data_IF_519803368257
#
_entry.id   IF_519803368257
#
_cell.length_a   1.000
_cell.length_b   1.000
_cell.length_c   1.000
_cell.angle_alpha   90.00
_cell.angle_beta   90.00
_cell.angle_gamma   90.00
#
_symmetry.space_group_name_H-M   'P 1'
#
loop_
_entity.id
_entity.type
_entity.pdbx_description
1 polymer ?
#
# COMPACT_ATOMS: atom_id res chain seq x y z
N UNK A 1 -19.28 4.01 4.12
CA UNK A 1 -18.10 2.67 4.22
C UNK A 1 -16.61 3.59 4.59
N UNK A 2 -16.11 2.59 5.51
CA UNK A 2 -14.83 3.07 6.15
C UNK A 2 -13.91 2.59 5.32
N UNK A 3 -12.38 2.80 5.74
CA UNK A 3 -11.65 3.13 5.14
C UNK A 3 -10.59 1.24 4.73
N UNK A 4 -10.92 0.47 5.66
CA UNK A 4 -10.68 -1.32 5.46
C UNK A 4 -11.82 -1.58 4.79
N UNK A 5 -12.94 -1.62 4.54
CA UNK A 5 -14.09 -1.74 3.50
C UNK A 5 -13.49 -1.96 1.81
N UNK A 6 -13.16 0.08 1.63
CA UNK A 6 -12.78 0.46 0.16
C UNK A 6 -11.90 -0.17 0.09
N UNK A 7 -10.55 -0.52 1.15
CA UNK A 7 -9.44 -1.66 1.22
C UNK A 7 -9.40 -2.84 -0.15
N UNK A 8 -10.52 -3.37 0.93
CA UNK A 8 -10.98 -5.13 0.77
C UNK A 8 -11.84 -5.20 -0.53
N UNK A 9 -13.02 -4.13 -0.54
CA UNK A 9 -13.97 -4.29 -1.79
C UNK A 9 -13.92 -3.78 -2.93
N UNK A 10 -12.94 -2.70 -3.02
CA UNK A 10 -13.07 -1.58 -4.36
C UNK A 10 -11.90 -1.08 -4.96
N UNK A 11 -10.14 -1.46 -4.24
CA UNK A 11 -9.44 -1.09 -4.70
C UNK A 11 -9.09 -2.18 -5.70
N UNK A 12 -8.11 -2.35 -6.84
CA UNK A 12 -8.28 -2.87 -7.71
C UNK A 12 -7.85 -4.46 -7.81
N UNK A 13 -6.22 -3.96 -6.76
CA UNK A 13 -5.69 -5.14 -6.68
C UNK A 13 -5.07 -5.44 -5.89
N UNK A 14 -6.12 -5.16 -4.51
CA UNK A 14 -6.50 -5.42 -3.31
C UNK A 14 -7.52 -6.70 -3.07
N UNK A 15 -8.39 -5.91 -4.13
CA UNK A 15 -9.49 -6.80 -4.87
C UNK A 15 -9.13 -8.45 -5.56
N UNK A 16 -8.44 -8.11 -6.36
CA UNK A 16 -7.90 -9.29 -7.03
C UNK A 16 -7.08 -10.11 -6.34
N UNK A 17 -6.41 -9.38 -5.41
CA UNK A 17 -5.32 -10.15 -4.20
C UNK A 17 -6.28 -10.88 -4.01
N UNK A 18 -7.64 -11.04 -3.39
CA UNK A 18 -8.48 -11.74 -2.75
C UNK A 18 -9.54 -12.58 -3.81
N UNK A 19 -9.62 -12.35 -5.13
CA UNK A 19 -10.16 -12.84 -5.68
C UNK A 19 -9.05 -13.81 -6.37
N UNK A 20 -8.10 -14.09 -6.43
CA UNK A 20 -6.85 -14.98 -7.07
C UNK A 20 -7.17 -16.17 -6.16
N UNK A 21 -6.71 -15.67 -4.62
CA UNK A 21 -7.12 -16.37 -3.82
C UNK A 21 -8.38 -17.22 -3.33
N UNK A 22 -9.29 -16.35 -3.69
CA UNK A 22 -10.83 -17.38 -4.03
C UNK A 22 -10.83 -18.68 -4.88
N UNK A 23 -10.64 -18.73 -5.71
CA UNK A 23 -10.44 -19.00 -6.94
C UNK A 23 -9.55 -20.15 -7.30
N UNK A 24 -8.65 -19.96 -6.06
CA UNK A 24 -7.37 -21.15 -5.89
C UNK A 24 -7.86 -22.14 -4.82
N UNK A 25 -8.91 -21.52 -3.69
CA UNK A 25 -9.48 -22.17 -2.50
C UNK A 25 -10.83 -22.63 -3.55
N UNK A 26 -11.68 -22.45 -4.16
CA UNK A 26 -12.80 -22.90 -4.98
C UNK A 26 -11.86 -24.35 -5.73
N UNK A 27 -11.02 -24.11 -6.08
CA UNK A 27 -10.25 -25.55 -6.85
C UNK A 27 -10.14 -26.56 -5.82
N UNK A 28 -10.72 -26.38 -4.71
CA UNK A 28 -10.04 -27.39 -4.12
C UNK A 28 -8.40 -27.25 -3.08
N UNK A 29 -7.47 -26.55 -3.43
CA UNK A 29 -6.70 -25.90 -3.34
C UNK A 29 -6.01 -25.04 -1.88
N UNK A 30 -5.37 -25.19 -0.88
CA UNK A 30 -4.80 -24.58 0.25
C UNK A 30 -4.24 -23.39 -0.28
N UNK A 31 -4.34 -22.67 0.60
CA UNK A 31 -3.63 -21.09 0.05
C UNK A 31 -2.28 -20.76 1.04
N UNK A 32 -1.13 -19.97 1.09
CA UNK A 32 -0.42 -19.08 2.40
C UNK A 32 -0.39 -17.84 1.28
N UNK A 33 -0.80 -16.71 2.38
CA UNK A 33 -1.07 -15.49 2.18
C UNK A 33 0.14 -14.48 2.77
N UNK A 34 0.97 -14.07 2.06
CA UNK A 34 2.35 -14.10 2.53
C UNK A 34 2.38 -12.09 2.38
N UNK A 35 2.52 -11.64 3.54
CA UNK A 35 2.54 -9.83 3.69
C UNK A 35 3.85 -9.62 4.28
N UNK A 36 4.44 -8.34 3.66
CA UNK A 36 5.78 -7.93 3.96
C UNK A 36 5.82 -7.47 5.58
N UNK A 37 4.50 -7.02 6.33
CA UNK A 37 4.47 -6.75 7.72
C UNK A 37 3.44 -7.11 7.90
N UNK A 38 2.67 -6.32 9.01
CA UNK A 38 1.44 -6.15 9.68
C UNK A 38 0.33 -6.38 8.66
N UNK A 39 -0.86 -7.41 8.58
CA UNK A 39 -1.98 -7.23 7.52
C UNK A 39 -2.98 -6.46 7.20
N UNK A 40 -3.42 -5.53 6.59
CA UNK A 40 -4.24 -4.19 6.65
C UNK A 40 -5.68 -4.89 6.98
N UNK A 41 -5.77 -4.74 7.88
CA UNK A 41 -7.18 -4.75 8.68
C UNK A 41 -7.75 -5.72 8.68
N UNK A 42 -6.92 -6.55 9.26
CA UNK A 42 -6.86 -8.66 8.92
C UNK A 42 -8.58 -8.91 9.35
N UNK A 43 -9.11 -8.47 9.84
CA UNK A 43 -10.54 -9.03 10.48
C UNK A 43 -11.26 -8.82 9.08
N UNK A 44 -10.85 -7.44 8.40
CA UNK A 44 -12.25 -7.17 7.28
C UNK A 44 -12.03 -8.14 6.25
N UNK A 45 -10.46 -8.53 5.77
CA UNK A 45 -9.93 -8.78 5.16
C UNK A 45 -10.50 -10.39 5.30
N UNK A 46 -10.88 -11.20 6.09
CA UNK A 46 -10.70 -12.71 6.44
C UNK A 46 -12.31 -12.23 6.37
N UNK A 47 -13.26 -11.42 6.91
CA UNK A 47 -14.38 -11.46 6.65
C UNK A 47 -14.92 -10.94 5.19
N UNK A 48 -14.12 -10.75 4.72
CA UNK A 48 -14.13 -10.33 2.86
C UNK A 48 -14.05 -11.85 2.60
N UNK A 49 -13.22 -12.32 2.88
CA UNK A 49 -13.22 -14.01 2.27
C UNK A 49 -14.09 -14.45 2.42
N UNK A 50 -14.57 -15.13 3.89
CA UNK A 50 -16.07 -15.32 4.14
C UNK A 50 -16.77 -15.46 3.13
N UNK A 51 -17.26 -13.84 2.57
CA UNK A 51 -18.38 -13.97 2.04
C UNK A 51 -18.03 -13.97 0.92
N UNK A 52 -16.76 -13.86 0.40
CA UNK A 52 -16.62 -14.46 -0.95
C UNK A 52 -16.93 -15.63 -1.64
N UNK A 53 -16.75 -16.59 -0.24
CA UNK A 53 -16.94 -18.17 -0.44
C UNK A 53 -18.17 -18.74 -0.15
N UNK A 54 -19.03 -18.08 0.62
CA UNK A 54 -20.15 -18.37 1.46
C UNK A 54 -21.59 -19.07 0.09
N UNK A 55 -21.76 -18.01 -1.29
CA UNK A 55 -22.54 -18.54 -2.08
C UNK A 55 -22.18 -19.73 -2.84
N UNK A 56 -21.17 -20.09 -2.20
CA UNK A 56 -20.59 -21.39 -3.03
C UNK A 56 -20.17 -22.32 -2.40
N UNK A 57 -19.99 -21.93 -0.96
CA UNK A 57 -19.49 -23.66 -0.26
C UNK A 57 -20.77 -24.12 0.40
N UNK A 58 -21.76 -24.23 0.06
CA UNK A 58 -22.96 -24.59 0.93
C UNK A 58 -22.72 -25.66 1.70
N UNK A 59 -21.41 -26.66 1.93
CA UNK A 59 -21.45 -27.57 2.74
C UNK A 59 -19.89 -27.70 4.06
N UNK A 60 -19.50 -26.38 3.73
CA UNK A 60 -18.26 -26.26 4.23
C UNK A 60 -18.77 -24.56 4.99
N UNK A 61 -18.10 -24.37 6.52
CA UNK A 61 -18.06 -23.91 7.25
C UNK A 61 -16.44 -22.95 7.54
N UNK A 62 -16.66 -21.73 7.52
CA UNK A 62 -15.17 -20.94 7.28
C UNK A 62 -14.94 -20.88 9.10
N UNK A 63 -13.95 -20.82 9.15
CA UNK A 63 -13.46 -20.81 10.87
C UNK A 63 -12.02 -20.07 10.87
N UNK A 64 -12.14 -19.15 11.64
CA UNK A 64 -10.96 -18.02 11.91
C UNK A 64 -9.95 -18.55 13.02
N UNK A 65 -8.81 -18.78 13.49
CA UNK A 65 -7.87 -19.33 14.31
C UNK A 65 -6.96 -18.50 14.32
N UNK A 66 -6.71 -17.63 15.22
CA UNK A 66 -5.66 -16.75 15.87
C UNK A 66 -4.77 -17.42 16.58
N UNK A 67 -3.35 -17.94 16.09
CA UNK A 67 -2.20 -18.86 16.95
C UNK A 67 -0.71 -18.39 17.24
N UNK A 68 -1.00 -16.82 17.05
CA UNK A 68 0.06 -15.84 17.73
C UNK A 68 0.62 -16.10 19.24
N UNK A 69 -0.49 -16.33 20.33
CA UNK A 69 -0.31 -16.96 21.44
C UNK A 69 0.14 -18.43 21.98
N UNK A 70 0.03 -19.06 20.52
CA UNK A 70 0.29 -21.25 20.56
C UNK A 70 1.55 -20.71 20.19
N UNK A 71 2.29 -21.91 21.06
CA UNK A 71 3.58 -22.61 20.77
C UNK A 71 3.51 -24.17 20.73
N UNK A 72 1.66 -24.38 20.35
CA UNK A 72 1.70 -25.78 20.03
C UNK A 72 2.15 -26.19 19.00
N UNK A 73 2.41 -27.79 18.76
CA UNK A 73 2.76 -28.13 17.38
C UNK A 73 1.56 -28.15 16.50
N UNK A 74 1.74 -27.88 15.59
CA UNK A 74 0.66 -27.33 14.39
C UNK A 74 -0.33 -28.68 14.47
N UNK A 75 0.14 -29.73 14.01
CA UNK A 75 -0.70 -30.90 14.14
C UNK A 75 -1.05 -31.60 15.58
N UNK A 76 -0.81 -31.19 16.74
CA UNK A 76 -1.46 -31.45 17.74
C UNK A 76 -2.28 -30.17 17.99
N UNK A 77 -2.33 -28.88 17.52
CA UNK A 77 -3.83 -28.09 17.58
C UNK A 77 -4.44 -28.38 16.47
N UNK A 78 -4.12 -29.19 15.46
CA UNK A 78 -5.47 -29.26 14.39
C UNK A 78 -5.72 -30.46 15.36
N UNK A 79 -5.24 -31.33 15.68
CA UNK A 79 -6.22 -32.49 16.23
C UNK A 79 -6.68 -31.88 17.69
N UNK A 80 -6.67 -31.07 18.61
CA UNK A 80 -7.35 -30.63 19.67
C UNK A 80 -8.39 -30.27 19.04
N UNK A 81 -8.13 -29.49 18.46
CA UNK A 81 -9.48 -28.55 18.15
C UNK A 81 -10.39 -29.39 16.89
N UNK A 82 -9.59 -29.81 15.93
CA UNK A 82 -10.72 -30.75 15.08
C UNK A 82 -11.53 -32.03 15.70
N UNK A 83 -10.27 -32.92 16.27
CA UNK A 83 -11.11 -33.81 16.55
C UNK A 83 -11.93 -34.11 17.29
N UNK A 84 -12.96 -34.62 18.20
CA UNK A 84 -13.47 -35.06 18.87
C UNK A 84 -12.79 -36.20 19.91
N UNK A 85 -12.84 -36.10 21.06
CA UNK A 85 -12.52 -36.86 22.34
C UNK A 85 -12.34 -38.17 22.03
N UNK A 86 -13.86 -38.93 21.45
CA UNK A 86 -13.86 -40.36 21.20
C UNK A 86 -13.05 -40.49 19.94
N UNK A 87 -12.71 -39.65 19.05
CA UNK A 87 -11.34 -40.07 17.81
C UNK A 87 -10.81 -39.76 18.28
N UNK A 88 -10.35 -38.79 19.58
CA UNK A 88 -8.48 -38.62 20.00
C UNK A 88 -8.35 -39.75 20.86
N UNK A 89 -8.99 -40.53 21.54
CA UNK A 89 -8.89 -42.13 22.03
C UNK A 89 -8.11 -42.97 21.28
N UNK A 90 -8.89 -42.98 19.68
CA UNK A 90 -8.29 -44.10 19.15
C UNK A 90 -6.66 -43.64 18.35
N UNK A 91 -6.22 -42.52 18.37
CA UNK A 91 -5.42 -42.26 18.01
C UNK A 91 -3.93 -42.98 18.53
N UNK A 92 -2.94 -43.60 17.63
CA UNK A 92 -1.77 -44.17 18.81
C UNK A 92 -0.65 -43.69 18.18
N UNK A 93 0.66 -43.24 18.21
CA UNK A 93 1.36 -42.93 17.88
C UNK A 93 2.31 -43.88 16.61
N UNK A 94 2.74 -45.12 17.25
CA UNK A 94 3.12 -46.29 16.78
C UNK A 94 2.44 -46.91 15.67
N UNK A 95 1.41 -46.78 15.15
CA UNK A 95 0.59 -46.98 14.33
C UNK A 95 0.31 -46.12 13.56
N UNK A 96 -0.19 -44.78 13.44
CA UNK A 96 -0.72 -43.63 12.94
C UNK A 96 0.74 -42.65 12.26
N UNK A 97 1.73 -42.34 13.15
CA UNK A 97 2.61 -42.01 13.12
C UNK A 97 2.31 -40.34 13.58
N UNK A 98 2.11 -39.24 12.47
CA UNK A 98 1.85 -38.02 12.94
C UNK A 98 0.40 -37.48 13.00
N UNK A 99 0.22 -36.30 14.19
CA UNK A 99 -1.25 -36.09 13.95
C UNK A 99 -1.97 -35.78 12.71
N UNK A 100 -0.86 -35.17 11.89
CA UNK A 100 -1.31 -35.09 10.39
C UNK A 100 -2.14 -35.87 9.57
N UNK A 101 -1.22 -37.43 9.35
CA UNK A 101 -1.43 -38.33 9.22
C UNK A 101 -2.96 -39.39 9.47
N UNK A 102 -3.03 -39.18 10.72
CA UNK A 102 -4.13 -39.33 11.57
C UNK A 102 -5.17 -38.84 11.39
N UNK A 103 -5.35 -37.66 11.49
CA UNK A 103 -6.75 -36.08 10.82
C UNK A 103 -7.04 -37.01 9.21
N UNK A 104 -5.94 -37.53 8.27
CA UNK A 104 -5.98 -37.22 6.79
C UNK A 104 -7.01 -38.57 7.03
N UNK A 105 -6.65 -39.53 7.48
CA UNK A 105 -7.09 -40.78 7.30
C UNK A 105 -8.60 -41.05 8.07
N UNK A 106 -8.61 -40.26 9.24
CA UNK A 106 -9.99 -40.68 9.61
C UNK A 106 -11.26 -39.50 9.15
N UNK A 107 -11.98 -40.23 8.57
CA UNK A 107 -13.36 -39.85 8.09
C UNK A 107 -14.07 -38.66 8.96
N UNK A 108 -14.49 -38.95 9.92
CA UNK A 108 -15.35 -38.81 11.44
C UNK A 108 -14.46 -37.48 11.97
N UNK A 109 -13.91 -36.59 11.38
CA UNK A 109 -12.98 -35.74 11.79
C UNK A 109 -13.51 -34.32 11.18
N UNK A 110 -13.74 -33.20 11.86
CA UNK A 110 -14.60 -31.75 11.68
C UNK A 110 -13.52 -31.04 10.62
N UNK A 111 -12.36 -31.17 10.65
CA UNK A 111 -11.50 -30.62 9.75
C UNK A 111 -12.34 -31.03 8.13
N UNK A 112 -12.11 -31.96 7.61
CA UNK A 112 -12.97 -32.50 6.39
C UNK A 112 -13.78 -31.58 5.62
N UNK A 113 -14.43 -30.65 6.24
CA UNK A 113 -15.75 -30.15 5.94
C UNK A 113 -15.20 -28.80 6.36
N UNK A 114 -14.11 -28.28 6.77
CA UNK A 114 -14.28 -26.84 7.01
C UNK A 114 -12.96 -26.11 6.13
N UNK A 115 -12.78 -25.16 6.06
CA UNK A 115 -12.50 -23.95 5.70
C UNK A 115 -11.60 -23.28 6.92
N UNK A 116 -10.22 -23.31 6.92
CA UNK A 116 -9.75 -22.82 8.20
C UNK A 116 -8.28 -21.89 8.17
N UNK A 117 -8.88 -21.11 8.18
CA UNK A 117 -8.04 -19.59 8.03
C UNK A 117 -7.29 -19.68 9.58
N UNK A 118 -5.81 -19.71 9.18
CA UNK A 118 -4.71 -19.57 10.31
C UNK A 118 -4.35 -17.79 10.20
N UNK A 119 -4.19 -17.14 10.98
CA UNK A 119 -3.77 -15.71 11.31
C UNK A 119 -2.81 -15.76 12.59
N UNK A 120 -2.06 -14.83 12.74
CA UNK A 120 -1.06 -14.43 14.01
C UNK A 120 0.47 -15.56 14.03
N UNK A 121 0.29 -15.97 12.38
CA UNK A 121 1.84 -16.53 11.98
C UNK A 121 2.85 -15.28 11.38
N UNK A 122 4.13 -16.28 12.51
CA UNK A 122 5.23 -15.44 12.87
C UNK A 122 6.14 -15.92 11.73
N UNK A 123 7.42 -15.57 11.18
CA UNK A 123 8.22 -16.24 10.15
C UNK A 123 9.07 -17.32 10.57
N UNK A 124 9.06 -17.55 11.83
CA UNK A 124 9.20 -19.04 12.56
C UNK A 124 8.17 -19.77 12.53
N UNK A 125 7.30 -19.25 13.34
CA UNK A 125 6.25 -20.66 12.56
C UNK A 125 5.32 -21.26 11.81
N UNK A 126 6.11 -20.28 10.91
CA UNK A 126 4.42 -20.72 9.09
C UNK A 126 5.17 -21.59 8.59
N UNK A 127 6.83 -21.87 8.71
CA UNK A 127 7.01 -23.16 8.26
C UNK A 127 6.73 -24.30 8.82
N UNK A 128 6.56 -24.29 9.85
CA UNK A 128 5.64 -25.93 10.75
C UNK A 128 4.44 -25.84 10.47
N UNK A 129 3.80 -25.01 10.40
CA UNK A 129 2.40 -25.04 9.88
C UNK A 129 2.27 -25.45 8.51
N UNK A 130 3.16 -24.63 7.45
CA UNK A 130 2.92 -25.25 5.99
C UNK A 130 3.40 -26.70 5.83
N UNK A 131 4.48 -26.88 6.55
CA UNK A 131 4.39 -28.76 6.52
C UNK A 131 3.66 -29.42 7.14
N UNK A 132 2.97 -28.99 8.19
CA UNK A 132 1.84 -29.48 9.11
C UNK A 132 0.58 -29.96 7.81
N UNK A 133 0.07 -29.03 7.62
CA UNK A 133 -0.63 -28.86 6.12
C UNK A 133 -0.47 -29.82 5.38
N UNK A 134 0.67 -29.18 4.81
CA UNK A 134 1.02 -30.25 3.57
C UNK A 134 0.92 -31.68 4.00
N UNK A 135 1.70 -32.21 5.32
CA UNK A 135 1.48 -33.77 5.60
C UNK A 135 -0.04 -34.14 5.52
N UNK A 136 -0.81 -33.52 5.98
CA UNK A 136 -2.69 -33.48 6.05
C UNK A 136 -3.11 -33.55 4.62
N UNK A 137 -2.49 -32.65 3.70
CA UNK A 137 -2.69 -32.67 2.50
C UNK A 137 -2.63 -34.15 1.68
N UNK A 138 -1.39 -34.23 1.69
CA UNK A 138 -0.68 -35.15 1.23
C UNK A 138 -1.31 -37.14 1.58
N UNK A 139 -1.83 -36.62 3.02
CA UNK A 139 -2.51 -38.28 3.19
C UNK A 139 -3.86 -38.20 3.24
N UNK A 140 -4.49 -36.88 2.78
CA UNK A 140 -6.27 -37.28 2.13
C UNK A 140 -6.29 -36.89 0.13
N UNK A 141 -6.42 -37.67 -0.07
CA UNK A 141 -6.52 -37.52 -1.62
C UNK A 141 -8.31 -37.65 -1.77
N UNK A 142 -9.22 -37.56 -1.06
CA UNK A 142 -10.58 -36.80 -1.28
C UNK A 142 -10.85 -35.47 -1.35
N UNK A 143 -12.19 -35.19 -2.00
CA UNK A 143 -12.95 -34.31 -2.12
C UNK A 143 -13.38 -33.49 -0.70
N UNK A 144 -13.45 -34.30 0.08
CA UNK A 144 -14.23 -34.21 1.73
C UNK A 144 -12.55 -34.25 2.17
N UNK A 145 -11.92 -33.22 1.91
CA UNK A 145 -10.55 -32.69 2.95
C UNK A 145 -10.75 -31.24 3.35
N UNK A 146 -10.13 -31.08 4.47
CA UNK A 146 -9.55 -29.57 4.78
C UNK A 146 -9.41 -29.09 3.93
N UNK A 147 -9.78 -27.48 3.68
CA UNK A 147 -8.90 -26.51 3.35
C UNK A 147 -8.17 -25.37 3.77
N UNK A 148 -6.90 -25.06 3.61
CA UNK A 148 -6.44 -23.94 4.68
C UNK A 148 -5.59 -22.82 4.02
N UNK A 149 -6.14 -21.80 4.65
CA UNK A 149 -5.84 -20.07 4.45
C UNK A 149 -4.76 -20.16 5.60
N UNK A 150 -3.35 -19.89 5.17
CA UNK A 150 -2.25 -19.70 6.01
C UNK A 150 -1.66 -18.10 5.62
N UNK A 151 -2.18 -17.61 6.76
CA UNK A 151 -1.74 -16.11 6.66
C UNK A 151 -0.81 -15.50 7.41
N UNK A 152 0.40 -15.30 6.91
CA UNK A 152 1.92 -15.03 7.24
C UNK A 152 2.08 -14.21 7.28
N UNK A 153 3.53 -13.46 8.03
CA UNK A 153 4.38 -12.77 7.69
C UNK A 153 5.03 -13.47 6.55
N UNK A 154 6.22 -12.36 5.80
CA UNK A 154 6.63 -12.97 4.42
C UNK A 154 8.05 -13.66 5.13
N UNK A 155 8.31 -14.95 4.50
CA UNK A 155 9.53 -15.93 4.49
C UNK A 155 9.75 -16.43 3.31
N UNK A 156 11.08 -16.38 3.54
CA UNK A 156 11.22 -17.54 1.96
C UNK A 156 10.43 -18.59 1.68
N UNK A 157 10.17 -18.64 0.57
CA UNK A 157 10.24 -19.40 -0.72
C UNK A 157 9.65 -20.84 -0.29
N UNK A 158 8.39 -21.17 0.18
CA UNK A 158 7.76 -22.58 0.53
C UNK A 158 7.95 -23.21 -0.53
N UNK A 159 8.33 -24.83 -0.60
CA UNK A 159 8.06 -25.63 -1.29
C UNK A 159 6.63 -26.76 -1.28
N UNK A 160 5.45 -26.32 -2.44
CA UNK A 160 4.07 -26.62 -1.65
C UNK A 160 3.26 -26.92 -2.43
N UNK A 161 3.56 -28.56 -2.59
CA UNK A 161 3.11 -29.52 -3.54
C UNK A 161 1.76 -29.49 -3.72
N UNK A 162 0.67 -28.99 -2.30
CA UNK A 162 -0.65 -29.11 -2.43
C UNK A 162 -0.84 -27.37 -2.17
N UNK A 163 -0.18 -26.69 -2.18
CA UNK A 163 -0.55 -25.32 -1.66
C UNK A 163 -0.24 -24.04 -2.64
N UNK A 164 -1.15 -22.84 -3.14
CA UNK A 164 -0.76 -21.58 -3.97
C UNK A 164 -0.18 -20.94 -3.04
N UNK A 165 1.13 -20.02 -3.23
CA UNK A 165 1.62 -19.10 -2.49
C UNK A 165 1.40 -18.00 -3.13
N UNK A 166 0.28 -16.81 -2.46
CA UNK A 166 0.03 -15.13 -2.87
C UNK A 166 0.79 -14.46 -1.84
N UNK A 167 2.12 -13.66 -2.87
CA UNK A 167 2.99 -12.74 -1.79
C UNK A 167 1.92 -11.59 -2.60
N UNK A 168 1.54 -10.94 -1.54
CA UNK A 168 0.68 -9.17 -1.32
C UNK A 168 1.64 -8.17 -2.07
N UNK A 169 3.15 -8.15 -2.23
CA UNK A 169 3.93 -7.19 -2.70
C UNK A 169 4.15 -7.31 -3.89
N UNK A 170 3.41 -8.59 -4.81
CA UNK A 170 3.37 -8.76 -6.38
C UNK A 170 1.87 -8.41 -6.81
N UNK A 171 0.56 -8.07 -5.89
CA UNK A 171 -0.16 -7.23 -6.39
C UNK A 171 -0.31 -5.43 -5.93
N UNK A 172 -0.04 -5.72 -4.46
CA UNK A 172 -0.03 -4.38 -4.01
C UNK A 172 1.44 -3.70 -4.28
N UNK A 173 0.95 -1.82 -4.52
CA UNK A 173 2.32 -0.89 -4.47
C UNK A 173 2.40 0.65 -4.15
N UNK A 174 3.31 0.93 -4.14
CA UNK A 174 3.02 2.70 -3.88
C UNK A 174 1.87 2.92 -4.90
N UNK A 175 1.40 2.60 -6.15
CA UNK A 175 0.48 3.36 -6.52
C UNK A 175 -1.18 2.99 -6.08
N UNK A 176 -1.29 1.41 -4.90
CA UNK A 176 -2.30 1.45 -4.37
C UNK A 176 -2.57 2.10 -3.32
N UNK A 177 -1.66 2.61 -2.60
CA UNK A 177 -1.69 3.32 -1.70
C UNK A 177 -1.81 4.72 -1.85
N UNK A 178 -1.80 5.69 -3.23
CA UNK A 178 -2.13 6.66 -3.47
C UNK A 178 -3.39 6.21 -3.98
N UNK A 179 -4.00 5.25 -4.74
CA UNK A 179 -5.47 5.42 -5.09
C UNK A 179 -6.29 4.89 -4.24
N UNK A 180 -5.97 4.57 -3.05
CA UNK A 180 -6.83 4.23 -2.06
C UNK A 180 -6.88 6.15 -1.41
N UNK A 181 -5.86 6.73 -1.19
CA UNK A 181 -5.73 8.15 -0.72
C UNK A 181 -6.78 8.71 -1.41
N UNK A 182 -6.23 9.19 -2.81
CA UNK A 182 -7.53 9.77 -3.63
C UNK A 182 -8.77 8.98 -3.57
N UNK A 183 -9.33 8.42 -3.39
CA UNK A 183 -10.37 7.54 -3.42
C UNK A 183 -11.22 8.02 -1.99
N UNK A 184 -10.60 7.72 -0.77
CA UNK A 184 -10.47 8.77 0.38
C UNK A 184 -11.04 10.32 0.54
N UNK A 185 -9.79 11.23 -0.32
CA UNK A 185 -10.41 12.04 -0.55
C UNK A 185 -11.36 12.54 -1.96
N UNK A 186 -12.08 11.99 -2.11
CA UNK A 186 -13.26 12.41 -3.32
C UNK A 186 -14.06 12.87 -2.71
N UNK A 187 -14.47 12.18 -1.54
CA UNK A 187 -15.54 12.84 -0.56
C UNK A 187 -15.20 14.94 0.02
N UNK A 188 -13.94 15.09 0.33
CA UNK A 188 -13.19 15.70 0.63
C UNK A 188 -13.23 17.40 -0.29
N UNK A 189 -14.18 18.66 0.20
CA UNK A 189 -14.59 19.56 -0.64
C UNK A 189 -13.22 20.45 -0.31
N UNK A 190 -12.46 20.07 -1.77
CA UNK A 190 -10.97 20.80 -2.33
C UNK A 190 -11.15 20.56 -3.72
N UNK A 191 -10.53 21.65 -4.18
CA UNK A 191 -9.84 21.21 -5.68
C UNK A 191 -9.41 19.68 -6.33
N UNK A 192 -9.09 19.69 -7.13
CA UNK A 192 -8.20 18.50 -7.39
C UNK A 192 -7.24 18.14 -6.83
N UNK A 193 -6.22 19.28 -7.75
CA UNK A 193 -4.74 19.27 -7.19
C UNK A 193 -4.76 19.25 -5.59
N UNK A 194 -5.58 19.78 -4.90
CA UNK A 194 -5.63 19.52 -3.01
C UNK A 194 -5.16 18.30 -2.92
N UNK A 195 -6.52 17.48 -3.40
CA UNK A 195 -6.76 16.08 -3.38
C UNK A 195 -5.51 15.19 -3.89
N UNK A 196 -4.98 15.40 -4.99
CA UNK A 196 -3.37 15.15 -5.48
C UNK A 196 -2.22 15.50 -4.58
N UNK A 197 -2.45 16.59 -3.96
CA UNK A 197 -1.57 16.88 -3.02
C UNK A 197 -1.21 15.97 -1.56
N UNK A 198 -2.81 16.12 -1.10
CA UNK A 198 -2.97 15.29 0.27
C UNK A 198 -2.24 14.23 -0.08
N UNK A 199 -2.79 13.31 -0.76
CA UNK A 199 -2.68 12.02 -1.38
C UNK A 199 -1.51 11.62 -1.54
N UNK A 200 -0.31 12.58 -2.34
CA UNK A 200 0.81 11.91 -2.20
C UNK A 200 1.44 12.46 -0.81
N UNK A 201 1.34 13.41 -0.15
CA UNK A 201 2.10 13.36 1.04
C UNK A 201 1.27 12.33 1.55
N UNK A 202 0.59 11.71 2.00
CA UNK A 202 -0.53 10.83 3.17
C UNK A 202 0.62 9.15 2.52
N UNK A 203 0.65 9.62 1.14
CA UNK A 203 1.27 8.07 0.72
C UNK A 203 2.54 8.13 0.90
N UNK A 204 3.35 8.96 0.98
CA UNK A 204 4.67 9.12 0.62
C UNK A 204 4.78 9.55 2.56
N UNK A 205 4.70 9.59 3.43
CA UNK A 205 4.95 10.06 4.94
C UNK A 205 4.37 7.93 4.75
N UNK A 206 3.57 7.01 4.70
CA UNK A 206 3.16 5.95 4.73
C UNK A 206 3.88 4.82 4.20
N UNK A 207 4.73 5.42 3.19
CA UNK A 207 5.91 4.08 2.50
C UNK A 207 5.65 3.10 2.14
N UNK A 208 4.55 2.49 1.51
CA UNK A 208 3.41 1.53 1.28
C UNK A 208 3.09 0.80 2.26
N UNK A 209 2.69 1.30 3.64
CA UNK A 209 2.16 0.55 4.84
C UNK A 209 0.74 1.84 4.16
N UNK A 210 -0.34 0.63 3.70
CA UNK A 210 -1.82 1.18 3.26
C UNK A 210 -2.59 1.50 4.43
N UNK A 211 -2.55 1.10 5.71
CA UNK A 211 -3.00 1.21 7.02
C UNK A 211 -3.05 2.88 7.25
N UNK A 212 -1.12 3.08 7.47
CA UNK A 212 -1.18 4.71 7.53
C UNK A 212 -1.48 5.80 6.81
N UNK A 213 -1.70 4.77 5.68
CA UNK A 213 -1.94 6.09 4.36
C UNK A 213 -3.06 6.35 4.41
N UNK A 214 -4.10 5.14 4.73
CA UNK A 214 -5.78 5.46 5.21
C UNK A 214 -5.96 6.51 6.01
N UNK A 215 -5.34 6.48 7.20
CA UNK A 215 -5.23 7.36 8.60
C UNK A 215 -4.80 8.78 8.43
N UNK A 216 -3.53 9.00 7.39
CA UNK A 216 -3.02 10.12 7.15
C UNK A 216 -4.10 10.82 5.92
N UNK A 217 -4.59 10.34 4.95
CA UNK A 217 -5.44 10.98 4.19
C UNK A 217 -7.17 10.74 4.26
N UNK A 218 -7.17 10.30 6.04
CA UNK A 218 -8.53 10.71 6.55
C UNK A 218 -8.48 12.12 7.33
N UNK A 219 -7.08 13.10 7.60
CA UNK A 219 -7.63 13.94 8.34
C UNK A 219 -7.48 15.47 6.77
N UNK A 220 -7.21 15.04 5.24
CA UNK A 220 -7.38 15.64 4.28
C UNK A 220 -6.90 17.21 5.08
N UNK A 221 -7.22 18.26 4.44
CA UNK A 221 -6.99 19.73 4.63
C UNK A 221 -5.68 19.93 5.70
N UNK A 222 -6.22 19.10 6.57
CA UNK A 222 -4.92 19.75 7.70
C UNK A 222 -3.92 18.86 7.81
N UNK A 223 -3.34 17.66 7.14
CA UNK A 223 -2.53 17.21 6.51
C UNK A 223 -1.65 17.97 5.85
N UNK A 224 -2.16 18.73 4.71
CA UNK A 224 -2.05 19.65 3.90
C UNK A 224 -1.36 21.21 4.42
N UNK A 225 -2.14 21.34 5.75
CA UNK A 225 -1.90 22.54 6.01
C UNK A 225 -0.59 22.52 6.94
N UNK A 226 -0.38 21.42 7.84
CA UNK A 226 0.32 20.99 9.14
C UNK A 226 0.48 19.05 8.74
N UNK A 227 1.39 19.19 8.09
CA UNK A 227 1.98 18.12 7.94
C UNK A 227 2.41 17.47 8.77
N UNK A 228 3.47 17.80 9.72
CA UNK A 228 3.98 17.11 10.92
C UNK A 228 3.24 16.85 11.82
N UNK A 229 2.31 18.14 12.61
CA UNK A 229 1.75 17.65 13.85
C UNK A 229 0.67 17.35 13.59
N UNK A 230 -0.02 16.76 12.09
CA UNK A 230 -1.42 16.41 11.93
C UNK A 230 -0.89 14.39 11.87
N UNK A 231 0.18 14.31 10.71
CA UNK A 231 0.88 12.80 11.72
C UNK A 231 1.63 12.34 12.44
N UNK A 232 1.86 13.11 13.19
CA UNK A 232 2.77 12.54 14.89
C UNK A 232 1.52 12.97 15.20
N UNK A 233 0.41 13.79 15.89
CA UNK A 233 -1.09 13.07 16.43
C UNK A 233 -1.95 12.02 16.18
N UNK A 234 -1.75 11.91 14.85
CA UNK A 234 -2.57 10.76 14.00
C UNK A 234 -1.77 9.43 14.74
N UNK A 235 -0.55 9.09 14.32
CA UNK A 235 0.47 8.41 14.90
C UNK A 235 0.21 8.04 16.26
N UNK A 236 0.52 9.26 17.04
CA UNK A 236 -0.09 9.06 18.40
C UNK A 236 -1.16 8.40 18.74
N UNK A 237 -2.53 8.49 18.58
CA UNK A 237 -3.26 8.34 18.61
C UNK A 237 -4.06 6.82 17.97
N UNK A 238 -3.09 6.32 17.37
CA UNK A 238 -3.19 4.69 17.04
C UNK A 238 -1.51 4.12 17.21
N UNK A 239 -1.34 4.11 18.44
CA UNK A 239 -0.08 3.71 18.82
C UNK A 239 0.64 3.21 17.54
N UNK A 240 1.09 4.32 17.02
CA UNK A 240 1.97 3.93 15.86
C UNK A 240 3.11 4.87 16.14
N UNK A 241 4.52 4.45 15.88
CA UNK A 241 5.75 4.90 16.02
C UNK A 241 6.76 5.12 15.20
N UNK A 242 7.44 6.65 14.43
CA UNK A 242 8.00 6.62 13.61
C UNK A 242 9.16 7.67 13.93
N UNK A 243 10.34 7.27 14.83
CA UNK A 243 11.76 8.16 14.90
C UNK A 243 11.95 9.12 14.69
N UNK A 244 12.03 9.06 13.43
CA UNK A 244 12.24 9.81 12.24
C UNK A 244 10.84 10.95 11.37
N UNK A 245 9.93 10.49 12.18
CA UNK A 245 8.49 10.98 11.89
C UNK A 245 8.57 12.53 10.72
N UNK A 246 9.75 13.70 11.38
CA UNK A 246 9.50 14.92 11.06
C UNK A 246 10.43 14.64 9.57
N UNK A 247 11.35 14.23 9.82
CA UNK A 247 12.42 14.09 8.51
C UNK A 247 11.76 13.40 7.54
N UNK A 248 10.85 12.19 7.27
CA UNK A 248 10.17 11.75 6.48
C UNK A 248 8.79 12.44 6.11
N UNK A 249 8.18 13.58 6.67
CA UNK A 249 7.23 14.27 6.42
C UNK A 249 7.92 15.17 5.49
N UNK A 250 9.12 15.96 6.02
CA UNK A 250 9.89 16.73 5.34
C UNK A 250 10.26 16.64 3.96
N UNK A 251 10.62 14.83 3.83
CA UNK A 251 10.81 14.62 2.73
C UNK A 251 9.72 14.19 1.82
N UNK A 252 8.29 13.93 2.31
CA UNK A 252 7.02 13.11 1.37
C UNK A 252 6.57 14.58 1.34
N UNK A 253 6.47 15.81 1.58
CA UNK A 253 6.19 17.04 1.50
C UNK A 253 6.85 17.60 0.30
N UNK A 254 8.01 17.41 0.10
CA UNK A 254 8.86 18.17 -0.76
C UNK A 254 8.61 17.12 -2.16
N UNK A 255 8.96 15.95 -1.96
CA UNK A 255 8.17 14.75 -3.21
C UNK A 255 7.44 15.30 -3.93
N UNK A 256 6.29 15.67 -2.70
CA UNK A 256 5.06 15.88 -3.57
C UNK A 256 4.88 17.07 -4.23
N UNK A 257 5.82 18.15 -3.66
CA UNK A 257 5.62 19.62 -4.26
C UNK A 257 6.79 19.43 -5.54
N UNK A 258 7.83 18.40 -5.80
CA UNK A 258 8.77 17.96 -6.94
C UNK A 258 7.59 17.91 -8.18
N UNK A 259 6.96 16.63 -7.69
CA UNK A 259 6.10 15.78 -8.52
C UNK A 259 4.63 16.74 -9.10
N UNK A 260 4.27 18.20 -8.42
CA UNK A 260 3.01 18.51 -8.77
C UNK A 260 3.44 19.97 -9.35
N UNK A 261 4.35 20.43 -8.58
CA UNK A 261 4.89 22.32 -8.71
C UNK A 261 5.76 22.08 -9.95
N UNK A 262 6.93 21.55 -10.30
CA UNK A 262 7.93 21.46 -10.90
C UNK A 262 7.11 21.40 -12.47
N UNK A 263 6.27 20.32 -12.99
CA UNK A 263 5.54 20.18 -14.45
C UNK A 263 4.96 21.81 -14.70
N UNK A 264 4.21 22.30 -13.64
CA UNK A 264 3.65 23.72 -14.08
C UNK A 264 4.29 24.83 -13.87
N UNK A 265 5.62 24.82 -13.08
CA UNK A 265 6.60 25.94 -13.33
C UNK A 265 6.94 25.72 -14.78
N UNK A 266 7.14 24.48 -15.71
CA UNK A 266 7.71 24.48 -16.85
C UNK A 266 7.34 24.37 -17.51
N UNK A 267 5.54 24.11 -17.44
CA UNK A 267 4.55 24.54 -18.75
C UNK A 267 4.31 26.26 -18.14
N UNK A 268 4.09 26.51 -17.68
CA UNK A 268 4.64 27.89 -17.13
C UNK A 268 5.62 28.89 -18.00
N UNK A 269 6.96 28.38 -17.88
CA UNK A 269 8.00 28.53 -18.61
C UNK A 269 8.10 28.68 -20.03
N UNK A 270 7.89 27.58 -20.44
CA UNK A 270 7.52 26.79 -22.12
C UNK A 270 6.51 27.81 -22.54
N UNK A 271 5.09 28.22 -22.16
CA UNK A 271 4.02 28.89 -22.37
C UNK A 271 4.71 30.67 -22.26
N UNK A 272 5.17 30.37 -21.25
CA UNK A 272 5.83 32.12 -21.40
C UNK A 272 7.00 32.67 -22.80
N UNK A 273 8.18 31.48 -22.76
CA UNK A 273 8.72 31.87 -23.96
C UNK A 273 7.84 31.33 -25.53
N UNK A 274 6.68 30.64 -25.22
CA UNK A 274 6.26 30.24 -26.94
C UNK A 274 5.27 31.77 -27.13
N UNK A 275 5.04 32.69 -26.32
CA UNK A 275 4.33 33.55 -26.16
C UNK A 275 4.94 35.25 -26.46
N UNK A 276 6.65 35.08 -25.95
CA UNK A 276 7.10 36.29 -25.92
C UNK A 276 8.39 35.80 -26.86
N UNK A 277 8.36 34.77 -27.52
CA UNK A 277 9.52 33.90 -28.33
C UNK A 277 10.56 35.45 -29.28
N UNK A 278 9.39 36.03 -29.95
CA UNK A 278 10.15 37.12 -30.92
C UNK A 278 11.02 38.43 -30.12
N UNK A 279 10.41 38.28 -28.69
CA UNK A 279 10.91 39.22 -28.08
C UNK A 279 12.04 38.65 -27.19
N UNK A 280 12.19 37.42 -26.80
CA UNK A 280 13.53 36.85 -26.19
C UNK A 280 14.72 36.65 -27.43
N UNK A 281 14.42 36.40 -28.55
CA UNK A 281 15.42 36.18 -29.47
C UNK A 281 16.32 37.40 -29.90
N UNK A 282 15.36 38.51 -29.59
CA UNK A 282 16.47 39.58 -29.74
C UNK A 282 17.57 40.20 -28.69
N UNK A 283 17.66 39.33 -27.58
CA UNK A 283 18.91 39.12 -26.49
C UNK A 283 19.13 37.91 -26.87
N UNK A 284 19.21 36.99 -27.69
CA UNK A 284 19.98 35.94 -27.92
C UNK A 284 21.33 36.43 -28.39
N UNK A 285 22.78 35.44 -28.07
CA UNK A 285 22.90 34.73 -27.06
C UNK A 285 22.84 35.36 -26.28
N UNK A 286 22.45 34.61 -24.98
CA UNK A 286 22.62 34.93 -23.92
C UNK A 286 23.65 33.79 -22.70
N UNK A 287 24.35 34.51 -21.57
CA UNK A 287 25.33 33.79 -20.97
C UNK A 287 24.89 33.00 -19.53
N UNK A 288 25.30 31.74 -19.60
CA UNK A 288 25.00 31.07 -18.13
C UNK A 288 25.44 31.69 -17.24
N UNK A 289 25.15 31.34 -15.89
CA UNK A 289 26.31 31.46 -14.59
C UNK A 289 27.46 30.72 -14.66
N UNK A 290 27.67 29.61 -15.93
CA UNK A 290 28.69 28.70 -15.75
C UNK A 290 29.40 29.60 -16.96
N UNK A 291 29.00 30.62 -17.74
CA UNK A 291 29.56 30.62 -19.11
C UNK A 291 28.92 30.68 -20.26
N UNK A 292 28.08 29.11 -20.38
CA UNK A 292 27.54 28.70 -21.13
C UNK A 292 26.40 29.88 -22.38
N UNK A 293 27.08 29.24 -23.30
CA UNK A 293 26.35 30.52 -24.38
C UNK A 293 24.66 29.76 -24.55
N UNK A 294 23.76 30.63 -25.10
CA UNK A 294 22.24 30.05 -25.14
C UNK A 294 21.85 30.90 -26.31
N UNK A 295 21.87 29.57 -27.29
CA UNK A 295 21.61 30.47 -28.64
C UNK A 295 19.93 30.54 -28.84
N UNK A 296 19.13 29.28 -28.26
CA UNK A 296 17.73 29.18 -28.49
C UNK A 296 16.91 29.94 -27.66
N UNK A 297 15.88 30.73 -27.90
CA UNK A 297 15.14 31.08 -26.78
C UNK A 297 13.85 29.50 -25.80
N UNK A 298 13.98 28.32 -26.51
CA UNK A 298 13.65 26.87 -25.82
C UNK A 298 14.67 27.01 -24.82
N UNK A 299 15.85 27.16 -24.80
CA UNK A 299 16.61 26.79 -23.66
C UNK A 299 16.89 28.05 -22.74
N UNK A 300 15.92 28.86 -22.72
CA UNK A 300 16.35 29.62 -21.82
C UNK A 300 15.38 28.76 -20.73
N UNK A 301 16.04 29.29 -19.32
CA UNK A 301 15.71 28.56 -18.31
C UNK A 301 15.15 29.68 -17.18
N UNK A 302 13.91 29.20 -16.32
CA UNK A 302 13.32 30.36 -15.54
C UNK A 302 14.14 31.59 -15.11
N UNK A 303 15.28 31.12 -14.60
CA UNK A 303 16.68 31.78 -14.06
C UNK A 303 16.62 32.89 -14.99
N UNK A 304 17.13 32.64 -16.37
CA UNK A 304 17.25 33.64 -17.09
C UNK A 304 15.99 34.23 -17.74
N UNK A 305 15.12 33.99 -18.45
CA UNK A 305 13.64 34.36 -18.24
C UNK A 305 13.60 35.91 -17.13
N UNK A 306 13.54 35.37 -15.71
CA UNK A 306 13.64 36.56 -14.81
C UNK A 306 15.14 37.50 -15.17
N UNK A 307 16.19 37.19 -15.72
CA UNK A 307 16.68 38.54 -15.90
C UNK A 307 16.44 39.07 -17.01
N UNK A 308 15.88 38.74 -18.19
CA UNK A 308 15.95 39.22 -19.50
C UNK A 308 14.66 40.26 -19.02
N UNK A 309 13.33 40.21 -18.26
CA UNK A 309 12.27 40.29 -17.85
C UNK A 309 12.52 41.48 -17.12
N UNK A 310 13.55 41.41 -16.26
CA UNK A 310 13.67 42.37 -14.87
C UNK A 310 14.47 43.29 -15.75
N UNK A 311 15.33 43.24 -17.00
CA UNK A 311 16.29 44.32 -17.35
C UNK A 311 15.40 45.25 -18.32
N UNK A 312 14.60 44.48 -19.37
CA UNK A 312 14.23 44.47 -20.84
C UNK A 312 12.86 44.80 -20.74
N UNK A 313 12.17 44.27 -19.16
CA UNK A 313 10.58 44.80 -19.44
C UNK A 313 9.60 44.12 -20.47
N UNK A 314 10.14 42.80 -20.70
CA UNK A 314 9.46 42.22 -22.18
C UNK A 314 8.05 41.47 -21.60
N UNK A 315 7.23 41.30 -20.73
CA UNK A 315 6.38 41.10 -20.06
C UNK A 315 5.54 42.08 -19.13
N UNK A 316 4.30 42.16 -18.79
CA UNK A 316 3.15 42.83 -18.04
C UNK A 316 3.77 42.30 -16.96
N UNK A 317 3.13 43.40 -15.73
CA UNK A 317 3.85 43.35 -14.12
C UNK A 317 2.94 42.06 -13.58
N UNK A 318 1.26 41.33 -14.15
CA UNK A 318 0.96 40.26 -13.40
C UNK A 318 2.09 39.22 -14.04
N UNK A 319 2.48 38.92 -15.28
CA UNK A 319 3.17 37.52 -15.50
C UNK A 319 4.57 37.71 -15.08
N UNK A 320 5.17 39.12 -14.74
CA UNK A 320 6.13 39.58 -14.19
C UNK A 320 6.23 39.10 -12.79
N UNK A 321 5.18 39.20 -11.74
CA UNK A 321 5.03 38.83 -10.39
C UNK A 321 5.11 37.40 -10.60
N UNK A 322 4.53 36.54 -11.28
CA UNK A 322 3.96 35.41 -11.42
C UNK A 322 5.29 34.26 -12.01
N UNK A 323 6.00 35.17 -13.09
CA UNK A 323 7.61 34.99 -12.83
C UNK A 323 8.77 34.61 -11.84
N UNK A 324 8.39 35.49 -10.92
CA UNK A 324 9.15 36.32 -9.58
C UNK A 324 8.70 35.08 -8.85
N UNK A 325 7.54 34.48 -8.47
CA UNK A 325 7.03 33.32 -7.76
C UNK A 325 7.19 32.03 -8.24
N UNK A 326 7.57 31.64 -9.54
CA UNK A 326 7.73 30.44 -9.90
C UNK A 326 9.30 29.86 -9.63
N UNK A 327 10.14 31.27 -9.96
CA UNK A 327 11.48 31.36 -9.79
C UNK A 327 11.78 31.44 -8.05
N UNK A 328 11.45 31.67 -7.04
CA UNK A 328 11.03 31.24 -6.14
C UNK A 328 11.02 30.17 -5.58
N UNK A 329 9.55 29.68 -5.85
CA UNK A 329 9.31 27.89 -5.90
C UNK A 329 9.79 27.12 -6.03
N UNK A 330 10.66 27.30 -7.82
CA UNK A 330 11.99 26.45 -8.26
C UNK A 330 13.13 26.12 -7.41
N UNK A 331 13.84 27.62 -7.10
CA UNK A 331 14.87 28.05 -6.00
C UNK A 331 14.84 26.97 -4.85
N UNK A 332 13.53 27.18 -4.14
CA UNK A 332 13.68 26.26 -2.56
C UNK A 332 13.70 25.14 -2.77
N UNK A 333 12.57 24.22 -4.04
CA UNK A 333 12.86 23.08 -4.37
C UNK A 333 14.31 22.54 -4.70
N UNK A 334 14.95 22.92 -5.73
CA UNK A 334 15.78 22.81 -5.92
C UNK A 334 17.19 22.31 -4.93
N UNK A 335 16.99 23.26 -3.85
CA UNK A 335 17.96 23.41 -2.57
C UNK A 335 17.17 22.32 -1.33
N UNK A 336 16.06 21.78 -1.72
CA UNK A 336 15.87 20.48 -0.82
C UNK A 336 14.88 21.01 0.04
N UNK A 337 14.27 22.26 0.04
CA UNK A 337 13.54 22.90 0.83
C UNK A 337 11.80 22.52 0.37
N UNK A 338 11.00 22.92 1.22
CA UNK A 338 9.33 22.92 0.74
C UNK A 338 9.04 24.41 0.94
N UNK A 339 7.85 24.37 0.34
CA UNK A 339 7.17 25.55 -0.38
C UNK A 339 6.08 25.43 0.94
N UNK A 340 6.00 26.88 1.87
CA UNK A 340 4.81 27.18 2.76
C UNK A 340 3.59 26.62 2.07
N UNK A 341 2.79 25.77 2.96
CA UNK A 341 1.25 25.76 2.07
C UNK A 341 0.61 26.91 2.42
N UNK A 342 0.33 28.01 2.58
CA UNK A 342 -0.32 29.21 2.77
C UNK A 342 0.53 29.86 0.94
N UNK A 343 1.48 29.75 0.59
CA UNK A 343 2.25 30.41 -0.99
C UNK A 343 1.82 29.43 -1.93
N UNK A 344 1.62 28.04 -1.44
CA UNK A 344 1.33 27.21 -2.49
C UNK A 344 -0.24 27.13 -2.52
N UNK A 345 -1.31 27.25 -1.53
CA UNK A 345 -2.29 26.98 -1.52
C UNK A 345 -3.35 27.82 -2.45
N UNK A 346 -2.79 29.35 -3.14
CA UNK A 346 -3.24 30.13 -4.10
C UNK A 346 -3.27 29.39 -5.77
N UNK A 347 -2.48 28.42 -5.84
CA UNK A 347 -1.85 27.24 -6.81
C UNK A 347 -2.36 26.03 -6.63
N UNK A 348 -2.79 25.30 -5.87
CA UNK A 348 -3.58 23.93 -5.26
C UNK A 348 -4.73 24.35 -5.18
#
# INVERSE_FOLDING_TARGET
>A
MKTEEIWWTRLSNSVRFLEDARDALLSGRSVVMTFPDEVPWQDVMTDTLEQHLFPITDERSFEVHDVSESDDDPGLYLFNNFCSETERAKYWPATHGSYEKFLAASDNVRLNRRIVCITGLSVFNTSRWVKSVNEYLAGRNSEQRGIFILVSQKVKSYSTDFMECFDFEEYVSDYDCRMLCLTLLSSVKCSSSRKQYISEIAAGIAKNDVTKAGILASAGLQLAMHPYETAKWLYSENGLSDENLEKHVKSAVWSAQIRLVFPEIEEFRSGMICRYEKNFERFLPVSSLLGEQIYRADDLEIGHLYILCTNHKVINQPEYDKLVLMRKFRNRLAHCDVIPYPDLNAWL
#
